data_IF_926450274036
#
_entry.id   IF_926450274036
#
_cell.length_a   1.000
_cell.length_b   1.000
_cell.length_c   1.000
_cell.angle_alpha   90.00
_cell.angle_beta   90.00
_cell.angle_gamma   90.00
#
_symmetry.space_group_name_H-M   'P 1'
#
loop_
_entity.id
_entity.type
_entity.pdbx_description
1 polymer ?
#
# COMPACT_ATOMS: atom_id res chain seq x y z
N UNK A 1 -0.51 11.66 -11.37
CA UNK A 1 -1.11 12.26 -9.77
C UNK A 1 -0.10 11.38 -8.94
N UNK A 2 -0.06 11.73 -8.31
CA UNK A 2 0.53 11.43 -6.47
C UNK A 2 -0.16 10.62 -5.78
N UNK A 3 -0.14 9.61 -4.96
CA UNK A 3 -0.98 9.77 -3.52
C UNK A 3 0.34 8.90 -2.63
N UNK A 4 -0.05 9.19 -1.50
CA UNK A 4 0.57 8.39 -0.33
C UNK A 4 -0.10 6.85 -0.12
N UNK A 5 0.89 6.04 -0.02
CA UNK A 5 0.40 5.14 0.96
C UNK A 5 1.52 4.45 2.07
N UNK A 6 0.65 3.71 2.93
CA UNK A 6 1.12 3.64 4.53
C UNK A 6 1.72 2.07 4.27
N UNK A 7 3.28 1.58 4.05
CA UNK A 7 3.97 0.63 4.16
C UNK A 7 4.45 -0.16 5.54
N UNK A 8 4.20 -1.16 6.27
CA UNK A 8 3.86 -1.24 7.33
C UNK A 8 5.17 -2.86 7.12
N UNK A 9 6.48 -3.07 7.94
CA UNK A 9 7.39 -4.08 7.59
C UNK A 9 7.39 -4.20 8.73
N UNK A 10 8.47 -5.50 8.98
CA UNK A 10 8.90 -5.89 10.49
C UNK A 10 10.68 -5.90 10.06
N UNK A 11 11.52 -6.07 11.36
CA UNK A 11 13.23 -5.88 10.79
C UNK A 11 13.37 -7.25 10.88
N UNK A 12 12.38 -8.71 10.25
CA UNK A 12 12.96 -9.57 10.52
C UNK A 12 12.82 -10.14 8.75
N UNK A 13 14.07 -10.99 8.29
CA UNK A 13 13.24 -11.67 6.89
C UNK A 13 12.62 -12.23 6.96
N UNK A 14 11.71 -12.06 5.45
CA UNK A 14 10.21 -12.55 5.36
C UNK A 14 9.47 -13.01 5.75
N UNK A 15 9.29 -11.56 6.59
CA UNK A 15 8.44 -11.46 7.72
C UNK A 15 7.04 -10.83 6.60
N UNK A 16 5.90 -11.06 6.74
CA UNK A 16 5.06 -10.28 6.08
C UNK A 16 4.73 -8.68 6.27
N UNK A 17 4.57 -8.16 5.31
CA UNK A 17 4.04 -6.68 4.80
C UNK A 17 2.73 -6.56 4.56
N UNK A 18 2.43 -5.35 5.50
CA UNK A 18 1.08 -4.77 5.28
C UNK A 18 1.16 -3.55 4.25
N UNK A 19 0.09 -3.31 3.32
CA UNK A 19 -0.21 -2.74 2.76
C UNK A 19 -1.22 -1.58 3.04
N UNK A 20 -1.37 0.23 3.02
CA UNK A 20 -2.60 0.62 2.69
C UNK A 20 -2.60 1.93 2.21
N UNK A 21 -3.87 2.55 1.66
CA UNK A 21 -4.17 3.20 1.09
C UNK A 21 -4.43 4.69 1.83
N UNK A 22 -5.30 4.32 3.00
CA UNK A 22 -5.41 4.93 4.26
C UNK A 22 -3.87 4.87 5.69
N UNK A 23 -3.98 5.99 6.19
CA UNK A 23 -3.55 6.08 7.45
C UNK A 23 -3.79 4.86 8.59
N UNK A 24 -2.67 4.49 8.77
CA UNK A 24 -3.25 3.46 10.18
C UNK A 24 -3.52 4.38 11.24
N UNK A 25 -4.40 4.05 12.31
CA UNK A 25 -4.35 4.76 13.46
C UNK A 25 -3.85 4.64 14.14
N UNK A 26 -3.22 5.96 14.89
CA UNK A 26 -1.60 6.28 15.90
C UNK A 26 -1.60 5.41 16.61
N UNK A 27 -2.92 5.09 17.32
CA UNK A 27 -2.80 3.91 18.33
C UNK A 27 -2.47 2.63 18.49
N UNK A 28 -2.49 1.70 17.16
CA UNK A 28 -2.43 0.34 16.45
C UNK A 28 -1.31 0.14 16.84
N UNK A 29 -0.46 -0.57 17.74
CA UNK A 29 0.31 -0.91 17.65
C UNK A 29 0.21 -2.80 17.27
N UNK A 30 1.57 -3.14 16.23
CA UNK A 30 1.58 -3.58 15.13
C UNK A 30 2.74 -4.67 15.68
N UNK A 31 3.04 -5.93 16.00
CA UNK A 31 4.10 -6.95 16.23
C UNK A 31 4.34 -8.28 15.62
N UNK A 32 4.95 -9.03 15.33
CA UNK A 32 5.56 -10.16 14.62
C UNK A 32 6.37 -11.01 15.79
N UNK A 33 5.99 -11.92 15.84
CA UNK A 33 7.08 -12.55 16.79
C UNK A 33 7.23 -14.25 15.38
N UNK A 34 8.91 -13.96 16.18
CA UNK A 34 9.66 -14.99 14.99
C UNK A 34 10.61 -15.56 16.14
N UNK A 35 11.45 -16.47 16.21
CA UNK A 35 12.59 -17.19 16.69
C UNK A 35 12.21 -17.15 18.24
N UNK A 36 11.00 -16.87 19.03
CA UNK A 36 10.60 -16.61 20.78
C UNK A 36 10.72 -15.02 20.78
N UNK A 37 11.00 -14.51 19.70
CA UNK A 37 10.80 -12.77 19.70
C UNK A 37 10.41 -11.71 19.42
N UNK A 38 9.92 -10.98 20.18
CA UNK A 38 8.56 -10.08 19.66
C UNK A 38 8.87 -8.19 19.14
N UNK A 39 8.84 -8.60 17.69
CA UNK A 39 9.38 -7.06 17.08
C UNK A 39 8.33 -6.59 16.49
N UNK A 40 8.20 -5.22 16.77
CA UNK A 40 7.43 -3.99 16.42
C UNK A 40 7.83 -3.34 14.80
N UNK A 41 6.30 -3.30 14.04
CA UNK A 41 6.35 -3.10 13.07
C UNK A 41 6.83 -1.62 13.08
N UNK A 42 7.64 -1.16 11.31
CA UNK A 42 8.12 -0.27 10.69
C UNK A 42 7.34 0.27 9.75
N UNK A 43 6.29 1.80 10.18
CA UNK A 43 5.85 2.46 8.99
C UNK A 43 6.38 3.11 8.69
N UNK A 44 6.21 3.20 6.85
CA UNK A 44 6.94 4.28 6.11
C UNK A 44 5.91 4.49 5.41
N UNK A 45 6.01 5.78 5.37
CA UNK A 45 5.21 6.25 3.90
C UNK A 45 6.06 6.61 2.60
N UNK A 46 4.70 6.01 1.62
CA UNK A 46 5.03 5.92 0.00
C UNK A 46 4.60 6.33 -0.73
N UNK A 47 5.50 7.61 -1.45
CA UNK A 47 4.54 7.96 -2.72
C UNK A 47 4.68 7.16 -3.85
N UNK A 48 3.36 7.49 -4.23
CA UNK A 48 3.20 6.19 -5.60
C UNK A 48 2.15 7.50 -6.75
N UNK A 49 3.09 7.25 -7.90
CA UNK A 49 2.30 7.86 -9.14
C UNK A 49 1.04 7.02 -9.64
N UNK A 50 -0.23 7.42 -9.81
CA UNK A 50 -1.39 6.61 -10.14
C UNK A 50 -2.01 7.42 -11.20
N UNK A 51 -2.50 7.00 -12.32
CA UNK A 51 -3.47 7.21 -13.35
C UNK A 51 -4.14 8.74 -12.88
N UNK A 52 -3.89 9.62 -13.47
CA UNK A 52 -4.79 11.26 -13.17
C UNK A 52 -6.06 11.23 -12.55
N UNK A 53 -7.19 10.08 -13.15
CA UNK A 53 -8.36 10.10 -12.64
C UNK A 53 -8.83 9.06 -11.93
N UNK A 54 -7.45 8.94 -10.92
CA UNK A 54 -7.68 7.85 -10.26
C UNK A 54 -8.27 8.04 -8.89
N UNK A 55 -9.30 7.68 -7.75
CA UNK A 55 -10.28 8.17 -6.60
C UNK A 55 -9.74 6.96 -5.97
N UNK A 56 -9.41 7.55 -4.19
CA UNK A 56 -9.87 6.72 -3.38
C UNK A 56 -10.81 6.44 -2.90
N UNK A 57 -11.45 5.39 -2.91
CA UNK A 57 -12.51 4.77 -2.15
C UNK A 57 -11.99 4.37 -0.62
N UNK A 58 -12.06 5.11 0.12
CA UNK A 58 -11.38 5.56 1.78
C UNK A 58 -12.15 4.24 2.66
N UNK A 59 -13.31 4.22 2.46
CA UNK A 59 -14.45 3.02 3.22
C UNK A 59 -14.00 1.55 2.96
N UNK A 60 -13.36 1.13 1.60
CA UNK A 60 -13.24 -0.41 0.74
C UNK A 60 -11.22 -0.51 0.62
N UNK A 61 -11.17 0.91 1.15
CA UNK A 61 -9.25 0.97 0.97
C UNK A 61 -9.06 0.45 -0.76
N UNK A 62 -9.72 0.84 -1.80
CA UNK A 62 -9.81 1.03 -2.91
C UNK A 62 -9.35 2.03 -3.59
N UNK A 63 -8.14 2.15 -4.80
CA UNK A 63 -7.90 2.85 -5.88
C UNK A 63 -8.53 2.53 -6.98
N UNK A 64 -9.79 3.94 -7.41
CA UNK A 64 -10.66 3.35 -8.28
C UNK A 64 -10.17 4.09 -9.91
N UNK A 65 -10.15 4.21 -11.09
CA UNK A 65 -9.79 4.67 -11.80
C UNK A 65 -10.76 4.15 -13.34
N UNK A 66 -10.38 5.00 -14.68
CA UNK A 66 -11.02 4.33 -15.48
C UNK A 66 -9.98 3.90 -16.28
N UNK A 67 -9.73 2.22 -17.06
CA UNK A 67 -9.23 1.83 -17.38
C UNK A 67 -10.03 1.57 -18.75
N UNK A 68 -9.04 1.28 -20.16
CA UNK A 68 -9.24 1.29 -21.49
C UNK A 68 -10.80 0.05 -21.53
N UNK A 69 -10.86 -0.97 -20.88
CA UNK A 69 -12.02 -1.65 -20.87
C UNK A 69 -13.29 -1.56 -19.98
N UNK A 70 -12.73 -0.18 -19.29
CA UNK A 70 -14.02 0.40 -18.30
C UNK A 70 -13.61 0.90 -17.08
N UNK A 71 -14.41 0.78 -15.83
CA UNK A 71 -13.96 1.52 -14.89
C UNK A 71 -12.95 0.09 -13.51
N UNK A 72 -11.99 0.50 -13.49
CA UNK A 72 -11.08 -0.78 -12.41
C UNK A 72 -11.02 -0.45 -10.92
N UNK A 73 -10.08 -1.32 -10.23
CA UNK A 73 -10.53 -0.92 -8.76
C UNK A 73 -9.69 -1.69 -9.07
N UNK A 74 -8.32 -1.08 -7.93
CA UNK A 74 -7.63 -2.54 -6.74
C UNK A 74 -7.22 -2.43 -5.33
N UNK A 75 -6.69 -2.88 -5.14
CA UNK A 75 -6.61 -3.14 -3.35
C UNK A 75 -5.32 -2.32 -3.26
N UNK A 76 -4.75 -1.94 -2.24
CA UNK A 76 -3.70 -1.11 -1.93
C UNK A 76 -2.53 -2.29 -2.03
N UNK A 77 -2.78 -3.69 -2.00
CA UNK A 77 -1.61 -4.80 -1.92
C UNK A 77 -1.42 -4.80 -3.55
N UNK A 78 -2.07 -4.81 -4.53
CA UNK A 78 -1.94 -4.79 -6.08
C UNK A 78 -1.38 -3.34 -6.33
N UNK A 79 -1.79 -2.05 -6.45
CA UNK A 79 -1.03 -0.75 -6.50
C UNK A 79 0.02 -0.99 -6.27
N UNK A 80 0.63 -1.45 -5.03
CA UNK A 80 2.28 -1.74 -4.03
C UNK A 80 2.64 -2.59 -5.69
N UNK A 81 2.10 -3.66 -5.46
CA UNK A 81 3.03 -4.57 -6.65
C UNK A 81 2.57 -3.97 -8.18
N UNK A 82 2.15 -3.35 -8.74
CA UNK A 82 1.96 -2.11 -9.91
C UNK A 82 3.13 -1.77 -9.49
N UNK A 83 3.15 -0.58 -8.90
CA UNK A 83 4.12 0.78 -8.63
C UNK A 83 5.63 0.32 -8.43
N UNK A 84 5.81 -1.46 -7.94
CA UNK A 84 7.10 -2.00 -7.98
C UNK A 84 7.38 -2.73 -9.14
N UNK A 85 6.62 -2.67 -9.76
CA UNK A 85 6.84 -3.56 -11.00
C UNK A 85 7.01 -2.99 -11.84
N UNK A 86 6.42 -1.31 -11.71
CA UNK A 86 6.78 -0.29 -13.10
C UNK A 86 5.65 -0.33 -13.71
N UNK A 87 4.30 -1.09 -14.32
CA UNK A 87 3.31 -1.02 -14.44
C UNK A 87 2.55 0.06 -14.99
N UNK A 88 2.70 -0.01 -16.46
CA UNK A 88 1.52 1.25 -17.22
C UNK A 88 0.69 2.36 -16.26
N UNK A 89 1.54 3.29 -15.92
CA UNK A 89 0.62 4.53 -15.06
C UNK A 89 0.82 4.15 -13.45
N UNK A 90 1.38 3.20 -12.82
CA UNK A 90 1.80 2.92 -11.62
C UNK A 90 3.75 2.82 -11.86
N UNK A 91 3.76 3.78 -10.77
CA UNK A 91 5.45 3.93 -9.99
C UNK A 91 5.48 4.20 -9.03
N UNK A 92 6.59 3.76 -7.87
CA UNK A 92 7.45 4.59 -6.80
C UNK A 92 7.89 5.69 -7.22
N UNK A 93 7.71 7.01 -6.51
CA UNK A 93 8.14 8.08 -6.75
C UNK A 93 9.27 8.72 -6.58
#
# INVERSE_FOLDING_TARGET
MKITMYHRTFPVKDAPVAVSLVPYAASQKHTYTANGKIYDAVLKEIQVVVPDDAKLDVMKNLLCWAGEKGPMKSTAREVYDFATAGTSGFKLA
#
